data_IF_745618779738
#
_entry.id   IF_745618779738
#
_cell.length_a   1.000
_cell.length_b   1.000
_cell.length_c   1.000
_cell.angle_alpha   90.00
_cell.angle_beta   90.00
_cell.angle_gamma   90.00
#
_symmetry.space_group_name_H-M   'P 1'
#
loop_
_entity.id
_entity.type
_entity.pdbx_description
1 polymer ?
#
# COMPACT_ATOMS: atom_id res chain seq x y z
N UNK A 1 9.81 50.36 49.71
CA UNK A 1 11.11 50.22 50.56
C UNK A 1 12.04 48.99 49.96
N UNK A 2 13.08 49.83 49.00
CA UNK A 2 14.36 49.46 49.68
C UNK A 2 15.00 47.67 49.34
N UNK A 3 15.92 47.37 49.07
CA UNK A 3 17.41 47.52 48.52
C UNK A 3 17.28 46.65 47.67
N UNK A 4 18.40 46.57 46.69
CA UNK A 4 19.49 47.04 46.48
C UNK A 4 20.66 45.72 46.62
N UNK A 5 21.24 45.32 45.14
CA UNK A 5 22.63 45.04 45.45
C UNK A 5 23.39 43.94 45.41
N UNK A 6 23.85 42.86 44.73
CA UNK A 6 25.33 43.69 44.07
C UNK A 6 25.93 42.39 43.09
N UNK A 7 26.76 42.97 42.23
CA UNK A 7 27.72 42.69 41.55
C UNK A 7 28.75 41.35 42.20
N UNK A 8 29.26 40.26 40.79
CA UNK A 8 30.66 40.20 41.00
C UNK A 8 30.63 39.84 40.07
N UNK A 9 31.88 40.13 39.43
CA UNK A 9 32.79 39.52 37.97
C UNK A 9 33.36 38.51 38.77
N UNK A 10 33.57 37.48 37.58
CA UNK A 10 34.30 36.11 37.44
C UNK A 10 34.68 35.81 36.01
N UNK A 11 35.63 36.73 35.32
CA UNK A 11 36.87 36.43 34.36
C UNK A 11 37.37 35.37 34.48
N UNK A 12 37.61 34.20 33.23
CA UNK A 12 38.37 33.19 33.59
C UNK A 12 38.61 32.87 31.88
N UNK A 13 39.54 33.33 31.45
CA UNK A 13 40.41 32.66 29.59
C UNK A 13 40.76 31.71 30.47
N UNK A 14 40.17 30.47 29.69
CA UNK A 14 41.36 29.87 29.11
C UNK A 14 41.14 28.90 27.44
N UNK A 15 42.13 29.45 26.81
CA UNK A 15 42.49 29.09 25.63
C UNK A 15 43.10 27.66 25.75
N UNK A 16 42.54 26.41 25.66
CA UNK A 16 42.97 25.34 25.01
C UNK A 16 41.88 24.47 24.20
N UNK A 17 41.28 24.72 22.72
CA UNK A 17 40.78 24.01 21.94
C UNK A 17 41.93 23.13 21.44
N UNK A 18 42.06 21.66 21.48
CA UNK A 18 43.23 20.80 20.80
C UNK A 18 42.70 21.19 18.94
N UNK A 19 44.02 21.23 18.32
CA UNK A 19 43.90 21.46 17.07
C UNK A 19 44.11 20.31 16.06
N UNK A 20 43.66 18.98 16.39
CA UNK A 20 43.94 18.32 16.24
C UNK A 20 42.09 17.51 15.50
N UNK A 21 41.32 18.48 16.14
CA UNK A 21 39.32 18.56 15.73
C UNK A 21 39.65 18.83 13.69
N UNK A 22 40.05 20.00 14.03
CA UNK A 22 40.15 21.19 12.51
C UNK A 22 40.70 20.04 11.65
N UNK A 23 41.72 19.30 11.48
CA UNK A 23 42.64 18.79 10.60
C UNK A 23 41.57 16.79 10.16
N UNK A 24 40.63 16.81 10.81
CA UNK A 24 39.76 15.86 10.47
C UNK A 24 38.56 16.09 9.81
N UNK A 25 38.40 17.25 9.96
CA UNK A 25 37.07 18.02 9.58
C UNK A 25 37.25 18.25 7.87
N UNK A 26 38.37 18.58 6.99
CA UNK A 26 39.50 18.95 6.23
C UNK A 26 39.26 17.83 5.34
N UNK A 27 39.57 16.48 5.60
CA UNK A 27 40.22 15.33 5.73
C UNK A 27 38.81 14.61 4.93
N UNK A 28 37.71 14.66 5.45
CA UNK A 28 36.37 14.34 5.39
C UNK A 28 35.46 15.40 4.25
N UNK A 29 35.86 16.39 4.25
CA UNK A 29 35.17 17.17 3.27
C UNK A 29 35.79 17.10 1.73
N UNK A 30 37.26 16.85 1.62
CA UNK A 30 37.67 17.05 0.51
C UNK A 30 37.75 15.08 -0.37
N UNK A 31 37.44 14.16 0.83
CA UNK A 31 37.32 12.94 0.25
C UNK A 31 35.27 13.13 -0.34
N UNK A 32 34.57 13.67 0.24
CA UNK A 32 33.35 14.15 -0.31
C UNK A 32 33.29 14.91 -1.38
N UNK A 33 34.24 15.99 -1.69
CA UNK A 33 34.25 16.84 -2.92
C UNK A 33 34.97 15.83 -4.04
N UNK A 34 35.59 15.16 -3.70
CA UNK A 34 36.74 14.05 -4.95
C UNK A 34 35.65 12.93 -5.85
N UNK A 35 34.66 12.20 -4.69
CA UNK A 35 33.87 11.41 -5.00
C UNK A 35 32.59 12.04 -5.75
N UNK A 36 32.51 13.97 -5.46
CA UNK A 36 31.28 14.44 -6.12
C UNK A 36 32.11 14.57 -7.92
N UNK A 37 33.25 14.67 -7.98
CA UNK A 37 33.90 15.25 -9.19
C UNK A 37 34.05 14.19 -9.87
N UNK A 38 34.38 12.59 -9.60
CA UNK A 38 34.33 11.17 -10.33
C UNK A 38 33.05 11.09 -10.88
N UNK A 39 31.92 11.30 -10.13
CA UNK A 39 31.01 10.65 -10.84
C UNK A 39 30.50 10.92 -11.96
N UNK A 40 30.43 12.80 -12.43
CA UNK A 40 30.53 13.54 -14.17
C UNK A 40 31.45 12.79 -14.87
N UNK A 41 31.99 11.96 -14.96
CA UNK A 41 32.66 11.37 -16.11
C UNK A 41 32.63 10.36 -16.22
N UNK A 42 31.64 9.29 -16.05
CA UNK A 42 30.88 8.13 -16.61
C UNK A 42 29.51 8.39 -16.85
N UNK A 43 29.05 9.34 -17.69
CA UNK A 43 27.68 9.66 -17.92
C UNK A 43 27.97 8.36 -19.33
N UNK A 44 27.48 7.44 -19.52
CA UNK A 44 26.94 6.96 -20.57
C UNK A 44 26.50 5.36 -20.27
N UNK A 45 25.99 4.87 -19.67
CA UNK A 45 25.12 3.66 -19.30
C UNK A 45 24.06 3.57 -18.41
N UNK A 46 23.53 4.68 -18.84
CA UNK A 46 21.79 4.04 -18.58
C UNK A 46 21.66 2.85 -19.06
N UNK A 47 22.05 2.05 -18.08
CA UNK A 47 21.19 0.89 -18.09
C UNK A 47 19.90 1.27 -18.08
N UNK A 48 18.76 1.46 -18.38
CA UNK A 48 17.40 1.24 -18.68
C UNK A 48 17.19 -0.90 -18.88
N UNK A 49 17.37 -1.19 -17.29
CA UNK A 49 17.34 -2.20 -17.16
C UNK A 49 15.54 -2.19 -17.07
N UNK A 50 14.86 -2.61 -18.60
CA UNK A 50 13.77 -2.37 -17.81
C UNK A 50 12.81 -3.93 -17.26
N UNK A 51 13.99 -4.13 -16.21
CA UNK A 51 13.54 -5.01 -15.32
C UNK A 51 12.07 -4.94 -14.90
N UNK A 52 11.52 -5.36 -15.65
CA UNK A 52 9.91 -5.30 -15.21
C UNK A 52 10.27 -5.90 -13.49
N UNK A 53 10.02 -5.41 -12.53
CA UNK A 53 10.24 -5.47 -11.48
C UNK A 53 9.41 -6.78 -11.04
N UNK A 54 10.33 -7.93 -11.26
CA UNK A 54 10.09 -9.16 -10.42
C UNK A 54 9.34 -9.58 -9.89
N UNK A 55 8.15 -9.10 -9.37
CA UNK A 55 7.53 -8.69 -7.90
C UNK A 55 7.88 -9.92 -7.18
N UNK A 56 9.32 -9.75 -6.39
CA UNK A 56 10.08 -10.81 -5.97
C UNK A 56 9.65 -11.90 -5.75
N UNK A 57 9.91 -13.20 -6.52
CA UNK A 57 10.03 -14.40 -5.79
C UNK A 57 10.99 -14.95 -4.77
N UNK A 58 10.60 -13.68 -3.72
CA UNK A 58 11.47 -14.08 -2.18
C UNK A 58 10.58 -13.84 -1.24
N UNK A 59 9.71 -15.32 -1.13
CA UNK A 59 9.08 -15.29 0.12
C UNK A 59 8.16 -16.04 -0.36
N UNK A 60 7.69 -17.58 -0.24
CA UNK A 60 6.68 -18.55 -0.72
C UNK A 60 5.06 -17.86 0.07
N UNK A 61 4.42 -18.26 -0.88
CA UNK A 61 2.65 -17.96 -0.18
C UNK A 61 2.39 -18.34 1.12
N UNK A 62 3.21 -19.21 1.66
CA UNK A 62 3.03 -20.21 2.55
C UNK A 62 3.69 -19.53 4.44
N UNK A 63 2.72 -19.21 5.08
CA UNK A 63 3.26 -18.58 6.30
C UNK A 63 3.47 -17.31 6.61
N UNK A 64 2.31 -16.52 6.83
CA UNK A 64 2.83 -15.48 7.57
C UNK A 64 3.65 -14.04 7.06
N UNK A 65 3.51 -14.44 5.94
CA UNK A 65 4.42 -13.33 4.99
C UNK A 65 4.41 -11.66 5.31
N UNK A 66 5.43 -10.74 5.41
CA UNK A 66 5.62 -9.62 6.07
C UNK A 66 4.85 -8.58 4.90
N UNK A 67 3.70 -7.92 5.26
CA UNK A 67 2.83 -6.94 4.58
C UNK A 67 3.31 -5.90 4.06
N UNK A 68 3.30 -5.31 3.06
CA UNK A 68 3.86 -4.17 2.67
C UNK A 68 3.03 -3.20 2.32
N UNK A 69 3.58 -2.19 2.01
CA UNK A 69 2.28 -1.08 1.15
C UNK A 69 2.95 -1.24 -0.34
N UNK A 70 2.11 -0.82 -1.07
CA UNK A 70 2.26 -0.70 -2.78
C UNK A 70 3.93 0.14 -3.07
N UNK A 71 4.12 0.87 -2.60
CA UNK A 71 5.15 1.60 -2.68
C UNK A 71 6.45 0.85 -1.87
N UNK A 72 6.28 0.33 -0.51
CA UNK A 72 7.20 -0.92 -0.39
C UNK A 72 7.02 -1.62 -1.02
N UNK A 73 6.68 -2.59 -1.21
CA UNK A 73 7.07 -3.69 -2.44
C UNK A 73 8.36 -3.32 -3.64
N UNK A 74 7.90 -2.27 -4.15
CA UNK A 74 8.34 -1.29 -5.01
C UNK A 74 9.82 -1.44 -4.79
N UNK A 75 9.85 -0.90 -3.51
CA UNK A 75 11.17 0.16 -3.06
C UNK A 75 12.09 -1.17 -2.79
N UNK A 76 11.66 -2.75 -2.70
CA UNK A 76 13.16 -3.70 -2.29
C UNK A 76 13.60 -3.23 -1.24
N UNK A 77 13.17 -2.23 -0.46
CA UNK A 77 13.67 -1.69 0.44
C UNK A 77 14.23 -2.85 1.86
N UNK A 78 15.13 -3.47 2.39
CA UNK A 78 15.21 -4.15 3.28
C UNK A 78 15.21 -3.88 4.52
N UNK A 79 15.35 -2.62 4.48
CA UNK A 79 15.47 -1.59 5.89
C UNK A 79 14.19 -1.64 6.47
N UNK A 80 13.34 -2.58 7.05
CA UNK A 80 12.22 -2.61 8.19
C UNK A 80 12.66 -1.87 8.97
N UNK A 81 12.85 -0.74 9.23
CA UNK A 81 12.91 -0.02 10.77
C UNK A 81 11.47 -0.30 11.57
N UNK A 82 11.60 -0.99 12.53
CA UNK A 82 10.05 -1.29 13.46
C UNK A 82 9.83 -3.08 13.60
N UNK A 83 8.89 -3.44 13.93
CA UNK A 83 8.57 -4.75 14.19
C UNK A 83 7.60 -5.30 12.29
N UNK A 84 7.71 -6.13 12.02
CA UNK A 84 7.48 -6.86 10.63
C UNK A 84 6.02 -6.48 10.83
N UNK A 85 4.94 -5.83 10.22
CA UNK A 85 3.73 -5.92 9.79
C UNK A 85 3.14 -6.92 9.50
N UNK A 86 2.23 -7.90 9.67
CA UNK A 86 1.32 -8.69 9.25
C UNK A 86 0.37 -8.09 8.99
N UNK A 87 0.01 -8.83 7.76
CA UNK A 87 -1.78 -9.06 7.02
C UNK A 87 -2.08 -10.06 7.29
N UNK A 88 -3.88 -10.00 7.86
CA UNK A 88 -4.72 -10.50 7.99
C UNK A 88 -5.90 -10.69 7.76
N UNK A 89 -5.75 -10.20 6.22
CA UNK A 89 -7.06 -9.58 5.48
C UNK A 89 -7.69 -11.43 4.36
N UNK A 90 -8.46 -11.10 4.37
CA UNK A 90 -9.58 -12.05 4.08
C UNK A 90 -9.68 -11.90 2.47
N UNK A 91 -10.01 -13.51 1.81
CA UNK A 91 -9.95 -13.46 0.36
C UNK A 91 -11.77 -12.90 0.31
N UNK A 92 -11.49 -12.92 -1.39
CA UNK A 92 -13.04 -12.46 -1.88
C UNK A 92 -14.24 -13.34 -1.72
N UNK A 93 -13.80 -14.70 -1.63
CA UNK A 93 -14.09 -15.94 -1.32
C UNK A 93 -15.05 -16.14 0.13
N UNK A 94 -14.25 -15.67 0.89
CA UNK A 94 -14.61 -15.38 2.49
C UNK A 94 -15.30 -14.06 2.49
N UNK A 95 -15.81 -13.31 2.16
CA UNK A 95 -16.34 -11.79 2.03
C UNK A 95 -17.55 -12.04 1.54
N UNK A 96 -17.41 -12.80 0.61
CA UNK A 96 -18.82 -13.68 -0.75
C UNK A 96 -19.46 -14.46 -0.17
N UNK A 97 -19.03 -15.26 1.08
CA UNK A 97 -19.82 -16.36 1.48
C UNK A 97 -19.51 -17.60 0.51
N UNK A 98 -18.47 -17.62 -0.10
CA UNK A 98 -18.36 -19.04 -1.30
C UNK A 98 -18.44 -20.08 -0.51
N UNK A 99 -19.12 -21.04 -0.65
CA UNK A 99 -19.03 -22.64 -0.05
C UNK A 99 -19.29 -22.35 1.50
N UNK A 100 -20.19 -21.36 2.20
CA UNK A 100 -21.08 -21.40 3.38
C UNK A 100 -19.88 -21.01 4.27
N UNK A 101 -18.75 -20.78 3.93
CA UNK A 101 -17.65 -20.64 4.86
C UNK A 101 -17.39 -19.35 5.43
N UNK A 102 -17.98 -18.16 4.92
CA UNK A 102 -17.78 -17.13 4.86
C UNK A 102 -18.65 -16.34 5.87
N UNK A 103 -18.28 -14.92 6.32
CA UNK A 103 -18.70 -14.23 7.20
C UNK A 103 -20.33 -14.73 7.31
N UNK A 104 -21.22 -14.53 8.30
CA UNK A 104 -22.22 -13.90 7.77
C UNK A 104 -22.69 -12.37 7.43
N UNK A 105 -23.74 -12.29 6.70
CA UNK A 105 -23.78 -11.04 6.15
C UNK A 105 -23.92 -9.66 7.09
N UNK A 106 -24.05 -10.17 8.56
CA UNK A 106 -23.93 -9.13 9.45
C UNK A 106 -22.34 -8.73 9.97
N UNK A 107 -21.45 -9.66 9.89
CA UNK A 107 -20.03 -9.37 9.78
C UNK A 107 -19.34 -8.65 8.61
N UNK A 108 -19.93 -8.06 8.03
CA UNK A 108 -19.45 -6.50 6.91
C UNK A 108 -18.98 -5.32 7.82
N UNK A 109 -18.41 -4.94 7.74
CA UNK A 109 -17.51 -3.37 8.65
C UNK A 109 -18.54 -2.48 7.99
N UNK A 110 -19.41 -1.85 9.00
CA UNK A 110 -19.85 -0.13 8.74
C UNK A 110 -19.25 0.39 8.21
N UNK A 111 -19.70 1.23 6.80
CA UNK A 111 -20.84 1.56 6.54
C UNK A 111 -21.04 0.56 5.72
N UNK A 112 -20.00 -0.46 4.89
CA UNK A 112 -20.87 -1.40 3.77
C UNK A 112 -21.95 -2.43 4.53
N UNK A 113 -23.09 -2.30 3.14
CA UNK A 113 -24.07 -3.33 3.47
C UNK A 113 -23.49 -4.47 2.30
N UNK A 114 -23.28 -5.79 2.65
CA UNK A 114 -23.99 -6.94 1.44
C UNK A 114 -24.97 -7.21 1.24
N UNK A 115 -26.20 -6.61 1.51
CA UNK A 115 -27.44 -6.83 1.15
C UNK A 115 -27.85 -8.03 1.69
N UNK A 116 -28.88 -8.63 1.06
CA UNK A 116 -30.01 -9.53 1.22
C UNK A 116 -29.68 -10.53 -0.15
N UNK A 117 -29.80 -11.84 -0.01
CA UNK A 117 -30.10 -12.99 -0.60
C UNK A 117 -31.44 -13.60 -0.83
N UNK A 118 -32.22 -13.56 -2.00
CA UNK A 118 -33.80 -13.87 -1.61
C UNK A 118 -33.62 -15.22 -2.28
N UNK A 119 -32.57 -16.02 -2.29
CA UNK A 119 -32.58 -17.52 -2.75
C UNK A 119 -31.64 -18.54 -2.70
N UNK A 120 -30.93 -19.35 -3.50
CA UNK A 120 -29.99 -19.67 -3.12
C UNK A 120 -28.41 -19.00 -3.58
N UNK A 121 -27.92 -18.28 -2.56
CA UNK A 121 -26.71 -17.68 -2.39
C UNK A 121 -25.80 -17.70 -3.36
N UNK A 122 -25.92 -18.41 -4.70
CA UNK A 122 -25.03 -18.99 -5.80
C UNK A 122 -24.45 -18.16 -6.66
N UNK A 123 -25.22 -17.10 -6.69
CA UNK A 123 -24.48 -16.17 -7.95
C UNK A 123 -25.01 -14.88 -7.45
N UNK A 124 -24.40 -13.48 -8.34
CA UNK A 124 -24.52 -11.90 -8.86
C UNK A 124 -26.05 -11.71 -8.56
N UNK A 125 -26.90 -12.70 -9.19
CA UNK A 125 -28.42 -11.88 -9.51
C UNK A 125 -28.95 -12.41 -8.21
N UNK A 126 -28.51 -12.83 -7.60
CA UNK A 126 -29.01 -13.20 -6.52
C UNK A 126 -28.94 -12.55 -5.19
N UNK A 127 -28.38 -11.54 -5.05
CA UNK A 127 -28.10 -10.77 -3.84
C UNK A 127 -28.85 -8.77 -4.10
N UNK A 128 -29.52 -8.51 -3.50
CA UNK A 128 -30.02 -7.31 -3.96
C UNK A 128 -29.94 -6.55 -2.65
N UNK A 129 -29.99 -4.86 -2.62
CA UNK A 129 -30.31 -3.71 -1.67
C UNK A 129 -28.52 -3.72 -1.00
N UNK A 130 -27.59 -4.37 -1.35
CA UNK A 130 -25.85 -4.35 -1.38
C UNK A 130 -25.63 -2.49 -1.45
N UNK A 131 -24.71 -2.30 -0.33
CA UNK A 131 -23.79 -0.89 -1.27
C UNK A 131 -23.52 -0.96 -2.28
N UNK A 132 -23.71 -0.41 -3.14
CA UNK A 132 -23.42 -0.10 -4.82
C UNK A 132 -21.98 0.20 -4.83
N UNK A 133 -21.57 -0.79 -5.60
CA UNK A 133 -20.12 -0.39 -5.93
C UNK A 133 -19.54 1.31 -6.41
N UNK A 134 -20.34 1.70 -7.14
CA UNK A 134 -20.22 3.05 -8.20
C UNK A 134 -20.59 4.16 -6.76
N UNK A 135 -21.08 4.00 -5.72
CA UNK A 135 -21.03 4.59 -4.03
C UNK A 135 -20.10 5.20 -3.41
N UNK A 136 -19.25 4.02 -3.74
CA UNK A 136 -17.90 3.87 -3.07
C UNK A 136 -16.32 4.08 -3.74
N UNK A 137 -16.51 3.77 -5.32
CA UNK A 137 -15.10 3.71 -6.56
C UNK A 137 -16.01 4.47 -7.46
N UNK A 138 -15.36 5.16 -8.29
CA UNK A 138 -15.40 6.04 -9.56
C UNK A 138 -15.92 4.76 -10.46
N UNK A 139 -16.53 4.25 -11.38
CA UNK A 139 -16.96 3.39 -12.14
C UNK A 139 -17.46 4.05 -13.81
N UNK A 140 -16.43 5.37 -14.28
CA UNK A 140 -16.77 6.02 -15.51
C UNK A 140 -15.92 6.20 -16.28
N UNK A 141 -14.78 5.30 -16.17
CA UNK A 141 -13.88 4.59 -17.37
C UNK A 141 -13.59 3.04 -17.04
N UNK A 142 -12.31 2.35 -17.22
CA UNK A 142 -12.11 1.31 -17.08
C UNK A 142 -12.86 0.17 -15.92
N UNK A 143 -13.57 0.85 -15.32
CA UNK A 143 -14.27 0.28 -14.13
C UNK A 143 -15.75 0.19 -14.35
N UNK A 144 -16.24 0.53 -15.41
CA UNK A 144 -17.92 1.30 -15.81
C UNK A 144 -18.41 -0.17 -15.44
N UNK A 145 -18.00 -1.25 -16.01
CA UNK A 145 -18.62 -2.83 -16.22
C UNK A 145 -19.53 -3.00 -14.12
N UNK A 146 -18.70 -2.12 -13.26
CA UNK A 146 -19.24 -2.74 -11.99
C UNK A 146 -19.93 -1.76 -11.67
N UNK A 147 -20.75 -0.53 -12.44
CA UNK A 147 -21.61 0.37 -11.71
C UNK A 147 -22.87 0.20 -11.36
N UNK A 148 -23.44 -0.71 -11.81
CA UNK A 148 -24.50 -1.55 -11.63
C UNK A 148 -24.86 -2.42 -10.50
N UNK A 149 -23.75 -2.84 -10.07
CA UNK A 149 -23.20 -4.15 -9.14
C UNK A 149 -23.39 -3.57 -7.83
N UNK A 150 -23.85 -3.96 -6.63
CA UNK A 150 -23.30 -3.90 -5.39
C UNK A 150 -22.00 -4.19 -4.98
N UNK A 151 -20.80 -4.17 -3.93
CA UNK A 151 -19.96 -5.01 -3.27
C UNK A 151 -20.26 -6.11 -3.18
N UNK A 152 -21.03 -6.84 -2.95
CA UNK A 152 -21.91 -8.07 -3.07
C UNK A 152 -21.66 -8.86 -3.88
N UNK A 153 -22.48 -8.20 -5.03
CA UNK A 153 -22.36 -8.66 -6.46
C UNK A 153 -20.93 -9.00 -6.74
N UNK A 154 -20.25 -7.20 -6.73
CA UNK A 154 -19.07 -8.07 -7.13
C UNK A 154 -18.16 -9.28 -7.24
N UNK A 155 -18.41 -9.60 -6.06
CA UNK A 155 -18.11 -10.89 -5.46
C UNK A 155 -17.81 -12.11 -6.00
N UNK A 156 -19.58 -11.98 -6.63
CA UNK A 156 -19.39 -13.18 -7.19
C UNK A 156 -19.87 -13.30 -9.19
N UNK A 157 -19.39 -11.49 -9.22
CA UNK A 157 -19.80 -11.93 -10.89
C UNK A 157 -18.65 -12.91 -11.59
N UNK A 158 -17.14 -13.60 -11.59
CA UNK A 158 -16.69 -14.29 -11.66
C UNK A 158 -15.92 -13.97 -12.91
N UNK A 159 -14.81 -15.01 -13.49
CA UNK A 159 -13.85 -14.41 -14.35
C UNK A 159 -14.37 -14.16 -15.83
N UNK A 160 -15.75 -13.77 -16.12
CA UNK A 160 -16.68 -13.12 -17.92
C UNK A 160 -16.94 -11.97 -16.82
N UNK A 161 -17.30 -11.84 -15.95
CA UNK A 161 -17.69 -10.58 -15.48
C UNK A 161 -16.66 -9.90 -15.15
N UNK A 162 -16.03 -10.11 -14.30
CA UNK A 162 -14.46 -9.02 -13.98
C UNK A 162 -13.35 -9.51 -13.87
N UNK A 163 -12.68 -9.78 -15.02
CA UNK A 163 -11.49 -9.97 -15.91
C UNK A 163 -10.45 -10.31 -14.88
N UNK A 164 -9.33 -10.78 -14.49
CA UNK A 164 -8.33 -10.81 -13.43
C UNK A 164 -9.12 -11.28 -12.03
N UNK A 165 -10.08 -11.06 -11.58
CA UNK A 165 -10.77 -10.96 -10.69
C UNK A 165 -10.72 -9.32 -9.62
N UNK A 166 -10.25 -8.67 -10.80
CA UNK A 166 -9.85 -7.31 -10.04
C UNK A 166 -11.15 -6.27 -9.34
N UNK A 167 -12.46 -6.61 -9.38
CA UNK A 167 -13.21 -5.97 -8.97
C UNK A 167 -13.54 -6.63 -6.88
N UNK A 168 -13.38 -7.94 -7.67
CA UNK A 168 -13.77 -8.74 -6.21
C UNK A 168 -12.56 -8.83 -5.04
N UNK A 169 -11.20 -8.74 -5.80
CA UNK A 169 -10.25 -8.18 -4.72
C UNK A 169 -10.00 -6.82 -4.17
N UNK A 170 -10.50 -6.20 -4.92
CA UNK A 170 -10.36 -4.51 -4.68
C UNK A 170 -11.83 -4.65 -3.25
N UNK A 171 -12.69 -5.01 -3.78
CA UNK A 171 -13.94 -5.49 -2.48
C UNK A 171 -13.77 -5.82 -1.52
N UNK A 172 -12.83 -7.10 -1.21
CA UNK A 172 -11.95 -7.41 -0.07
C UNK A 172 -11.62 -6.75 0.31
N UNK A 173 -10.48 -6.35 -0.22
CA UNK A 173 -9.15 -5.27 0.59
C UNK A 173 -10.19 -4.03 1.27
N UNK A 174 -11.24 -3.38 0.61
CA UNK A 174 -11.48 -2.92 1.20
C UNK A 174 -12.17 -3.05 2.61
N UNK A 175 -13.31 -4.16 2.53
CA UNK A 175 -13.15 -4.78 3.61
C UNK A 175 -12.25 -5.11 4.88
N UNK A 176 -11.19 -5.76 3.84
CA UNK A 176 -10.38 -5.99 5.24
C UNK A 176 -9.83 -4.71 5.65
N UNK A 177 -9.23 -3.03 4.75
CA UNK A 177 -8.68 -2.05 5.40
C UNK A 177 -9.82 -1.72 6.03
N UNK A 178 -11.29 -1.58 6.13
CA UNK A 178 -12.22 -1.35 7.30
C UNK A 178 -11.87 -1.79 8.37
N UNK A 179 -12.24 -3.42 8.37
CA UNK A 179 -11.51 -3.92 9.64
C UNK A 179 -10.58 -3.96 10.41
N UNK A 180 -9.38 -3.59 9.90
CA UNK A 180 -8.15 -2.67 10.16
C UNK A 180 -6.95 -4.50 9.74
N UNK A 181 -7.90 -5.21 9.10
CA UNK A 181 -6.78 -6.25 8.75
C UNK A 181 -5.40 -6.46 7.93
N UNK A 182 -5.74 -5.08 7.60
CA UNK A 182 -4.56 -5.23 6.37
C UNK A 182 -3.71 -3.71 6.86
N UNK A 183 -2.57 -3.20 7.75
CA UNK A 183 -2.63 -2.38 8.27
C UNK A 183 -1.40 -1.30 7.48
N UNK A 184 -1.36 -2.13 6.47
CA UNK A 184 -0.53 -1.38 5.16
C UNK A 184 -1.64 -1.00 3.93
N UNK A 185 -2.48 -0.96 4.36
CA UNK A 185 -3.65 -0.31 3.47
C UNK A 185 -4.82 0.21 3.99
N UNK A 186 -5.16 1.65 3.78
CA UNK A 186 -5.75 1.80 4.45
C UNK A 186 -7.28 2.17 3.44
N UNK A 187 -8.34 2.32 3.86
CA UNK A 187 -9.44 2.74 2.75
C UNK A 187 -9.74 3.01 2.11
N UNK A 188 -8.98 4.59 2.27
CA UNK A 188 -8.08 5.87 0.99
C UNK A 188 -7.48 4.84 0.02
N UNK A 189 -6.16 4.28 0.38
CA UNK A 189 -5.57 3.57 -0.20
C UNK A 189 -5.96 2.82 -1.54
N UNK A 190 -7.18 1.93 -0.94
CA UNK A 190 -7.40 0.97 -1.76
C UNK A 190 -8.81 1.96 -2.63
N UNK A 191 -9.07 2.80 -2.34
CA UNK A 191 -10.26 3.66 -3.59
C UNK A 191 -9.05 4.24 -4.44
N UNK A 192 -8.02 4.93 -4.05
CA UNK A 192 -6.69 5.16 -5.23
C UNK A 192 -6.62 4.09 -5.82
N UNK A 193 -6.36 2.98 -5.80
CA UNK A 193 -5.62 1.90 -6.35
C UNK A 193 -7.01 1.47 -7.64
N UNK A 194 -8.45 1.60 -7.12
CA UNK A 194 -9.02 1.30 -8.09
C UNK A 194 -9.39 2.49 -9.06
N UNK A 195 -9.66 3.52 -8.34
CA UNK A 195 -9.86 5.12 -9.06
C UNK A 195 -8.48 5.11 -10.16
N UNK A 196 -7.26 5.33 -10.09
CA UNK A 196 -6.47 5.62 -10.73
C UNK A 196 -6.59 4.65 -11.88
N UNK A 197 -6.58 3.22 -11.60
CA UNK A 197 -6.36 2.07 -12.60
C UNK A 197 -7.94 2.67 -13.36
N UNK A 198 -9.18 2.91 -12.75
CA UNK A 198 -9.91 2.91 -13.43
C UNK A 198 -10.15 3.97 -14.76
N UNK A 199 -9.44 5.40 -14.21
CA UNK A 199 -9.42 6.25 -15.26
C UNK A 199 -8.12 6.20 -16.16
N UNK A 200 -6.92 5.25 -15.60
CA UNK A 200 -5.66 5.23 -16.68
C UNK A 200 -5.52 4.16 -17.14
N UNK A 201 -6.12 3.05 -16.98
CA UNK A 201 -5.81 1.67 -16.98
C UNK A 201 -5.00 0.71 -16.52
N UNK A 202 -4.42 1.79 -15.44
CA UNK A 202 -3.33 1.07 -14.47
C UNK A 202 -3.09 2.67 -13.12
N UNK A 203 -2.32 1.46 -11.88
CA UNK A 203 -2.19 1.97 -10.56
C UNK A 203 -0.46 2.42 -10.99
N UNK A 204 0.01 3.71 -10.33
CA UNK A 204 1.38 3.75 -10.12
C UNK A 204 1.47 3.93 -8.60
N UNK A 205 2.44 2.83 -8.43
CA UNK A 205 2.46 2.58 -6.83
C UNK A 205 3.33 3.16 -6.08
N UNK A 206 4.60 3.54 -7.17
CA UNK A 206 5.63 4.71 -7.64
C UNK A 206 6.09 5.35 -8.80
N UNK A 207 6.85 6.10 -8.80
CA UNK A 207 6.45 7.32 -10.55
C UNK A 207 7.57 5.94 -11.31
N UNK A 208 6.96 6.02 -12.25
CA UNK A 208 7.36 5.19 -13.57
C UNK A 208 7.08 4.06 -13.65
N UNK A 209 6.09 3.42 -12.38
CA UNK A 209 5.87 1.98 -12.24
C UNK A 209 4.67 1.60 -12.71
N UNK A 210 3.81 0.98 -13.50
CA UNK A 210 2.50 0.73 -13.79
C UNK A 210 2.29 -0.61 -13.68
N UNK A 211 0.99 -0.56 -12.43
CA UNK A 211 0.14 -1.97 -12.61
C UNK A 211 -0.70 -1.97 -13.24
N UNK A 212 -1.09 -2.90 -13.91
CA UNK A 212 -1.82 -3.53 -14.82
C UNK A 212 -3.06 -4.46 -13.86
N UNK A 213 -3.99 -4.24 -14.23
CA UNK A 213 -5.25 -5.19 -13.52
C UNK A 213 -4.72 -6.43 -12.57
N UNK A 214 -4.05 -7.34 -13.68
CA UNK A 214 -3.17 -8.69 -12.89
C UNK A 214 -2.05 -8.40 -11.61
N UNK A 215 -1.10 -7.29 -11.79
CA UNK A 215 -0.23 -6.49 -10.88
C UNK A 215 -0.85 -6.29 -9.47
N UNK A 216 -2.11 -5.26 -9.62
CA UNK A 216 -3.08 -5.03 -8.88
C UNK A 216 -3.56 -6.77 -8.15
N UNK A 217 -4.36 -7.40 -8.71
CA UNK A 217 -4.66 -8.26 -7.90
C UNK A 217 -3.58 -9.39 -7.08
N UNK A 218 -2.47 -9.26 -7.97
CA UNK A 218 -1.17 -10.10 -7.61
C UNK A 218 -1.14 -9.47 -6.19
N UNK A 219 -0.72 -8.37 -6.07
CA UNK A 219 -0.54 -7.50 -4.99
C UNK A 219 -1.57 -7.96 -3.57
N UNK A 220 -2.63 -7.38 -4.29
CA UNK A 220 -4.06 -7.65 -3.52
C UNK A 220 -3.43 -9.00 -2.71
N UNK A 221 -3.53 -10.36 -3.45
CA UNK A 221 -3.68 -11.29 -2.58
C UNK A 221 -2.58 -11.26 -1.82
N UNK A 222 -1.03 -10.40 -1.91
CA UNK A 222 -0.31 -11.13 -0.46
C UNK A 222 -0.96 -10.15 0.44
N UNK A 223 -2.09 -9.43 0.35
CA UNK A 223 -2.37 -9.02 1.87
C UNK A 223 -3.41 -9.90 2.14
N UNK A 224 -3.54 -11.27 1.89
CA UNK A 224 -4.57 -11.82 2.03
C UNK A 224 -4.62 -13.20 2.25
N UNK A 225 -3.17 -13.53 3.67
CA UNK A 225 -3.14 -14.77 3.60
C UNK A 225 -4.37 -15.78 3.76
N UNK A 226 -4.11 -16.98 3.05
CA UNK A 226 -5.20 -17.82 3.45
C UNK A 226 -5.24 -18.69 4.92
#
# INVERSE_FOLDING_TARGET
MKTTKEQQNGEMKDNNLPQDVANQTESVNESRRRFAKSSLAVSGVLLTLASRPSLGSGGGFGGGGMCKSPSGLMSGNLSVHGSPQRCSGRTPGYWGNHGGGGPQPNAWPSPYLPGSCQKKCTNSSNWSNGTKFSSVFNCNGNGSRYNNYSLMQVLWLGGRGDPYQLGAHIVAALLNAQKGWTPVLTVAQVKNIFNEWNDKGYFEPTAGIKWYAADIVYYLKSTMPE
#
